data_IF_389633688809
#
_entry.id   IF_389633688809
#
_cell.length_a   1.000
_cell.length_b   1.000
_cell.length_c   1.000
_cell.angle_alpha   90.00
_cell.angle_beta   90.00
_cell.angle_gamma   90.00
#
_symmetry.space_group_name_H-M   'P 1'
#
loop_
_entity.id
_entity.type
_entity.pdbx_description
1 polymer ?
#
# COMPACT_ATOMS: atom_id res chain seq x y z
N UNK A 1 -1.49 -53.70 -21.62
CA UNK A 1 -1.44 -52.40 -21.88
C UNK A 1 -0.81 -51.36 -20.74
N UNK A 2 -0.02 -50.45 -20.93
CA UNK A 2 0.81 -50.61 -19.73
C UNK A 2 0.00 -49.09 -19.96
N UNK A 3 -0.45 -48.97 -18.65
CA UNK A 3 -1.41 -47.26 -18.27
C UNK A 3 -0.15 -45.82 -17.84
N UNK A 4 0.98 -46.73 -17.43
CA UNK A 4 1.42 -46.10 -15.97
C UNK A 4 2.03 -44.68 -17.05
N UNK A 5 2.23 -44.34 -17.99
CA UNK A 5 2.79 -43.30 -18.96
C UNK A 5 1.61 -42.19 -18.62
N UNK A 6 0.38 -42.34 -18.96
CA UNK A 6 -1.12 -41.47 -18.80
C UNK A 6 -1.11 -40.84 -17.53
N UNK A 7 -1.03 -41.77 -16.16
CA UNK A 7 -1.31 -41.10 -14.77
C UNK A 7 0.21 -40.21 -14.70
N UNK A 8 0.95 -40.60 -14.97
CA UNK A 8 1.75 -39.29 -14.72
C UNK A 8 1.86 -38.05 -15.53
N UNK A 9 1.23 -38.23 -16.49
CA UNK A 9 1.13 -36.92 -17.24
C UNK A 9 -0.28 -36.29 -16.40
N UNK A 10 -1.36 -36.91 -16.26
CA UNK A 10 -2.03 -36.10 -15.32
C UNK A 10 -1.37 -35.98 -14.25
N UNK A 11 -0.62 -36.26 -13.57
CA UNK A 11 -0.31 -36.32 -12.21
C UNK A 11 0.68 -34.74 -12.05
N UNK A 12 1.73 -34.55 -13.62
CA UNK A 12 2.21 -33.40 -13.72
C UNK A 12 1.43 -32.10 -14.06
N UNK A 13 0.23 -32.45 -14.72
CA UNK A 13 -0.31 -31.42 -15.17
C UNK A 13 -1.43 -30.92 -14.06
N UNK A 14 -1.44 -31.82 -12.54
CA UNK A 14 -2.13 -31.04 -11.50
C UNK A 14 -1.06 -30.24 -10.53
N UNK A 15 0.02 -30.23 -11.19
CA UNK A 15 0.98 -29.51 -9.87
C UNK A 15 1.56 -28.37 -10.61
N UNK A 16 0.79 -27.44 -11.97
CA UNK A 16 0.60 -26.00 -12.24
C UNK A 16 0.33 -25.27 -12.02
N UNK A 17 -0.22 -24.90 -10.81
CA UNK A 17 -0.91 -23.97 -10.14
C UNK A 17 -0.19 -22.95 -10.13
N UNK A 18 -0.51 -21.70 -10.80
CA UNK A 18 0.15 -20.67 -10.96
C UNK A 18 -0.22 -20.29 -10.07
N UNK A 19 1.51 -20.01 -9.42
CA UNK A 19 1.84 -19.46 -8.00
C UNK A 19 1.45 -17.73 -7.93
N UNK A 20 0.10 -17.36 -7.46
CA UNK A 20 0.13 -15.82 -7.86
C UNK A 20 1.28 -15.20 -6.82
N UNK A 21 1.53 -14.37 -7.30
CA UNK A 21 2.85 -13.68 -6.61
C UNK A 21 2.17 -12.39 -6.30
N UNK A 22 1.74 -11.94 -4.59
CA UNK A 22 1.65 -11.26 -3.88
C UNK A 22 2.31 -9.81 -4.54
N UNK A 23 1.50 -8.75 -4.85
CA UNK A 23 2.30 -7.18 -5.12
C UNK A 23 2.15 -6.51 -3.93
N UNK A 24 3.26 -5.97 -4.04
CA UNK A 24 3.38 -4.71 -3.08
C UNK A 24 3.63 -3.67 -3.90
N UNK A 25 2.75 -2.29 -3.55
CA UNK A 25 2.91 -0.90 -3.87
C UNK A 25 3.40 -0.24 -2.72
N UNK A 26 4.45 0.76 -3.17
CA UNK A 26 5.45 1.62 -1.98
C UNK A 26 4.68 3.01 -2.88
N UNK A 27 4.76 3.75 -1.88
CA UNK A 27 4.64 5.50 -2.01
C UNK A 27 5.62 5.78 -1.16
N UNK A 28 6.82 6.34 -1.63
CA UNK A 28 7.77 6.50 -0.86
C UNK A 28 8.25 8.03 -1.10
N UNK A 29 7.82 8.91 0.11
CA UNK A 29 7.95 10.30 0.03
C UNK A 29 9.32 10.91 0.37
N UNK A 30 10.35 10.29 1.55
CA UNK A 30 11.46 10.14 1.75
C UNK A 30 12.85 10.74 0.04
N UNK A 31 12.79 10.26 -0.89
CA UNK A 31 13.89 10.33 -2.15
C UNK A 31 13.35 11.52 -2.48
N UNK A 32 12.40 12.42 -2.28
CA UNK A 32 11.92 13.65 -3.28
C UNK A 32 12.81 14.51 -3.28
N UNK A 33 13.74 15.49 -4.02
CA UNK A 33 14.15 16.55 -3.77
C UNK A 33 13.21 17.57 -2.93
N UNK A 34 14.11 18.38 -1.84
CA UNK A 34 13.41 19.17 -0.86
C UNK A 34 12.87 20.23 -2.08
N UNK A 35 11.30 20.42 -1.88
CA UNK A 35 10.43 21.52 -2.86
C UNK A 35 9.10 21.67 -2.31
N UNK A 36 8.56 22.59 -2.12
CA UNK A 36 7.06 22.73 -2.16
C UNK A 36 6.71 22.59 -3.45
N UNK A 37 5.71 21.58 -3.45
CA UNK A 37 4.99 21.62 -4.73
C UNK A 37 3.71 22.81 -5.35
N UNK A 38 3.73 23.77 -4.48
CA UNK A 38 2.69 25.19 -4.76
C UNK A 38 1.59 24.89 -5.10
N UNK A 39 0.78 23.79 -4.00
CA UNK A 39 0.05 23.34 -4.14
C UNK A 39 -0.64 22.18 -2.88
N UNK A 40 -1.94 22.45 -2.79
CA UNK A 40 -2.21 21.51 -1.26
C UNK A 40 -2.67 20.33 -1.97
N UNK A 41 -2.67 19.75 -3.06
CA UNK A 41 -3.09 18.44 -3.41
C UNK A 41 -2.30 17.74 -4.14
N UNK A 42 -1.88 16.89 -4.47
CA UNK A 42 -1.36 15.95 -5.49
C UNK A 42 -1.41 14.49 -5.11
N UNK A 43 -1.49 13.68 -6.43
CA UNK A 43 -2.01 12.46 -6.79
C UNK A 43 -0.31 11.89 -6.63
N UNK A 44 0.11 10.58 -6.00
CA UNK A 44 1.01 9.77 -5.82
C UNK A 44 0.97 8.40 -6.59
N UNK A 45 1.69 8.03 -7.47
CA UNK A 45 1.82 6.71 -7.66
C UNK A 45 2.72 5.66 -7.95
N UNK A 46 2.06 4.20 -7.64
CA UNK A 46 3.09 2.99 -7.45
C UNK A 46 2.45 2.06 -8.26
N UNK A 47 3.45 1.21 -9.33
CA UNK A 47 2.79 0.56 -10.03
C UNK A 47 1.34 0.79 -10.84
N UNK A 48 1.00 2.26 -11.17
CA UNK A 48 -0.16 2.41 -11.95
C UNK A 48 -1.39 2.85 -10.89
N UNK A 49 -0.95 2.42 -9.66
CA UNK A 49 -2.24 2.91 -8.88
C UNK A 49 -1.54 4.01 -7.94
N UNK A 50 -2.74 4.98 -7.87
CA UNK A 50 -2.80 6.30 -7.54
C UNK A 50 -3.13 6.52 -6.01
N UNK A 51 -2.53 7.25 -5.11
CA UNK A 51 -2.74 8.12 -4.26
C UNK A 51 -3.19 9.12 -3.84
N UNK A 52 -3.77 9.91 -3.63
CA UNK A 52 -4.25 11.28 -3.37
C UNK A 52 -4.03 11.63 -1.83
N UNK A 53 -2.93 12.94 -1.84
CA UNK A 53 -2.77 13.91 -0.55
C UNK A 53 -3.51 14.75 -1.03
N UNK A 54 -3.85 15.88 0.34
CA UNK A 54 -4.53 16.81 0.86
C UNK A 54 -4.23 17.91 2.24
N UNK A 55 -2.83 18.29 2.39
CA UNK A 55 -2.38 19.17 3.26
C UNK A 55 -3.35 20.00 3.42
N UNK A 56 -3.42 20.41 4.67
CA UNK A 56 -4.16 22.06 5.76
C UNK A 56 -3.60 23.10 4.93
N UNK A 57 -2.49 22.89 4.16
CA UNK A 57 -2.14 23.94 3.40
C UNK A 57 -0.96 23.24 2.26
N UNK A 58 -0.19 23.80 1.33
CA UNK A 58 0.49 23.69 -0.09
C UNK A 58 1.66 22.44 1.27
N UNK A 59 1.64 21.27 -0.03
CA UNK A 59 2.42 20.12 0.39
C UNK A 59 3.85 20.64 0.10
N UNK A 60 4.77 19.68 1.03
CA UNK A 60 6.24 20.46 0.86
C UNK A 60 6.97 18.76 1.10
N UNK A 61 8.21 18.70 0.31
CA UNK A 61 9.18 17.42 0.25
C UNK A 61 10.37 18.00 1.08
N UNK A 62 10.31 17.54 2.12
CA UNK A 62 11.62 17.50 2.73
C UNK A 62 12.92 16.63 2.83
N UNK A 63 13.76 17.09 2.07
CA UNK A 63 15.22 15.89 2.12
C UNK A 63 16.14 16.22 3.23
N UNK A 64 17.10 15.29 3.71
CA UNK A 64 17.74 15.10 4.44
C UNK A 64 19.07 16.23 4.12
N UNK A 65 19.21 17.27 5.14
CA UNK A 65 20.03 18.38 4.69
C UNK A 65 19.73 19.62 4.11
N UNK A 66 18.43 19.28 4.27
CA UNK A 66 17.55 20.70 3.71
C UNK A 66 17.10 21.86 4.79
N UNK A 67 16.09 22.53 4.26
CA UNK A 67 15.85 23.52 5.48
C UNK A 67 15.02 22.94 6.45
N UNK A 68 15.77 23.47 7.81
CA UNK A 68 14.80 22.51 8.72
C UNK A 68 14.87 21.49 9.84
N UNK A 69 16.09 20.77 9.16
CA UNK A 69 16.59 19.65 9.80
C UNK A 69 17.79 18.81 9.52
N UNK A 70 18.34 18.50 9.93
CA UNK A 70 19.72 17.66 9.57
C UNK A 70 19.75 16.52 9.94
N UNK A 71 18.71 15.25 8.80
CA UNK A 71 18.33 14.40 8.54
C UNK A 71 16.79 13.30 8.64
N UNK A 72 16.01 14.07 8.66
CA UNK A 72 14.97 13.71 8.42
C UNK A 72 14.39 14.31 7.44
N UNK A 73 13.45 13.19 6.52
CA UNK A 73 12.91 13.16 5.34
C UNK A 73 11.75 13.16 5.02
N UNK A 74 10.94 13.32 3.92
CA UNK A 74 9.43 12.94 3.98
C UNK A 74 8.23 13.94 3.38
N UNK A 75 7.25 13.62 3.21
CA UNK A 75 6.15 14.54 3.02
C UNK A 75 5.75 15.51 4.16
N UNK A 76 5.60 16.67 4.05
CA UNK A 76 5.07 17.65 5.22
C UNK A 76 4.38 18.74 4.22
N UNK A 77 4.69 20.36 5.14
CA UNK A 77 3.55 21.11 4.55
C UNK A 77 4.24 22.43 4.47
N UNK A 78 4.11 23.35 2.95
CA UNK A 78 4.79 24.21 3.57
C UNK A 78 4.75 25.88 4.03
N UNK A 79 4.08 25.76 5.19
CA UNK A 79 3.43 26.85 6.25
C UNK A 79 4.73 26.87 7.23
N UNK A 80 4.33 27.88 7.86
CA UNK A 80 4.17 28.73 9.12
C UNK A 80 5.94 28.42 9.86
N UNK A 81 6.83 27.58 10.16
CA UNK A 81 7.86 27.16 10.65
C UNK A 81 8.92 26.79 9.21
N UNK A 82 10.41 27.42 9.68
CA UNK A 82 11.40 26.81 8.17
C UNK A 82 11.53 25.00 8.67
N UNK A 83 10.72 24.30 9.08
CA UNK A 83 11.04 22.84 8.60
C UNK A 83 10.14 22.19 8.08
N UNK A 84 9.33 22.94 7.62
CA UNK A 84 8.13 22.02 6.67
C UNK A 84 7.54 20.71 6.94
N UNK A 85 7.11 20.74 8.31
CA UNK A 85 6.49 19.51 8.77
C UNK A 85 5.29 19.64 9.39
N UNK A 86 4.44 18.32 9.77
CA UNK A 86 2.80 18.42 9.87
C UNK A 86 3.08 18.74 11.17
N UNK A 87 2.88 20.62 11.69
CA UNK A 87 2.99 20.56 13.39
C UNK A 87 1.45 20.33 13.74
N UNK A 88 1.16 20.82 15.56
CA UNK A 88 0.00 20.62 15.80
C UNK A 88 -0.88 21.55 15.56
N UNK A 89 -2.27 21.21 15.13
CA UNK A 89 -3.61 21.76 14.23
C UNK A 89 -3.05 21.98 12.70
N UNK A 90 -2.42 21.13 12.27
CA UNK A 90 -2.29 20.76 10.78
C UNK A 90 -2.26 19.40 10.44
N UNK A 91 -2.55 19.33 9.13
CA UNK A 91 -2.73 17.44 8.73
C UNK A 91 -2.44 17.11 7.28
N UNK A 92 -2.64 16.16 6.90
CA UNK A 92 -2.47 15.55 5.53
C UNK A 92 -3.46 14.33 5.82
N UNK A 93 -4.33 14.65 4.48
CA UNK A 93 -5.46 13.62 3.98
C UNK A 93 -4.83 12.55 2.78
N UNK A 94 -4.82 11.67 3.43
CA UNK A 94 -4.30 10.55 2.42
C UNK A 94 -6.28 9.61 1.92
N UNK A 95 -6.21 9.93 0.53
CA UNK A 95 -7.43 9.15 0.35
C UNK A 95 -6.75 7.56 -0.82
N UNK A 96 -7.43 6.75 0.19
CA UNK A 96 -6.59 5.47 -0.13
C UNK A 96 -8.04 4.99 -1.14
N UNK A 97 -8.93 5.22 -1.66
CA UNK A 97 -10.09 4.50 -1.92
C UNK A 97 -9.83 3.64 -3.00
N UNK A 98 -8.44 4.36 -4.36
CA UNK A 98 -8.05 3.75 -5.13
C UNK A 98 -7.76 1.95 -4.79
N UNK A 99 -7.61 2.01 -3.59
CA UNK A 99 -7.35 0.27 -3.13
C UNK A 99 -8.30 -0.50 -2.44
N UNK A 100 -9.51 0.08 -2.63
CA UNK A 100 -10.66 -0.61 -2.12
C UNK A 100 -11.27 -1.84 -2.76
N UNK A 101 -10.94 -1.59 -4.45
CA UNK A 101 -10.97 -2.53 -5.75
C UNK A 101 -9.71 -3.62 -5.70
N UNK A 102 -8.81 -3.70 -4.71
CA UNK A 102 -7.69 -4.50 -4.75
C UNK A 102 -8.05 -5.48 -3.46
N UNK A 103 -7.46 -6.93 -3.64
CA UNK A 103 -7.42 -7.75 -2.28
C UNK A 103 -6.14 -7.71 -1.75
N UNK A 104 -6.36 -6.71 -0.62
CA UNK A 104 -5.37 -5.41 -0.16
C UNK A 104 -5.33 -6.74 0.99
N UNK A 105 -4.13 -7.01 1.57
CA UNK A 105 -3.67 -8.29 2.43
C UNK A 105 -3.08 -7.36 3.97
N UNK A 106 -1.96 -6.16 3.87
CA UNK A 106 -1.88 -5.59 4.24
C UNK A 106 -1.97 -3.94 3.73
N UNK A 107 -1.63 -2.74 5.10
CA UNK A 107 -1.54 -1.77 4.45
C UNK A 107 -0.53 -1.52 5.96
N UNK A 108 0.39 -0.67 5.81
CA UNK A 108 1.63 -0.02 6.52
C UNK A 108 1.95 1.36 6.02
N UNK A 109 2.36 2.14 7.11
CA UNK A 109 2.45 3.54 7.30
C UNK A 109 3.72 3.83 8.06
N UNK A 110 5.27 4.36 7.45
CA UNK A 110 6.60 5.07 8.12
C UNK A 110 6.04 6.37 8.28
N UNK A 111 6.07 6.99 9.17
CA UNK A 111 5.93 7.91 10.13
C UNK A 111 7.58 8.53 10.75
N UNK A 112 8.08 10.18 10.04
CA UNK A 112 9.77 10.24 10.55
C UNK A 112 9.50 11.87 10.79
N UNK A 113 10.72 11.71 11.61
CA UNK A 113 10.64 13.42 12.90
C UNK A 113 9.86 12.89 13.82
N UNK A 114 9.57 12.08 14.69
CA UNK A 114 9.13 11.81 15.59
C UNK A 114 10.58 11.41 16.94
N UNK A 115 10.59 12.96 17.54
CA UNK A 115 11.32 12.77 18.50
C UNK A 115 11.15 12.63 19.99
N UNK A 116 11.95 12.55 20.89
CA UNK A 116 11.88 11.87 22.79
C UNK A 116 10.65 13.34 23.05
N UNK A 117 9.23 12.44 23.56
CA UNK A 117 7.85 13.63 23.92
C UNK A 117 7.41 13.53 22.46
N UNK A 118 7.73 13.51 21.17
CA UNK A 118 6.21 13.58 20.16
C UNK A 118 5.64 12.94 19.73
N UNK A 119 4.58 13.22 19.19
CA UNK A 119 3.58 11.80 18.76
C UNK A 119 2.82 12.42 17.30
N UNK A 120 3.00 11.27 16.41
CA UNK A 120 2.14 11.66 15.42
C UNK A 120 0.88 10.27 15.10
N UNK A 121 -0.51 11.19 14.96
CA UNK A 121 -2.05 10.37 14.95
C UNK A 121 -2.35 10.08 13.58
N UNK A 122 -2.86 8.86 13.20
CA UNK A 122 -3.36 8.36 11.90
C UNK A 122 -4.82 8.09 12.20
N UNK A 123 -5.80 8.63 11.93
CA UNK A 123 -7.05 8.53 12.05
C UNK A 123 -7.75 8.07 10.53
N UNK A 124 -8.88 7.11 10.91
CA UNK A 124 -9.65 6.90 10.10
C UNK A 124 -11.37 8.35 9.62
N UNK A 125 -11.89 8.19 8.90
CA UNK A 125 -13.20 9.59 9.08
C UNK A 125 -13.94 8.98 10.09
N UNK A 126 -13.78 7.79 11.08
CA UNK A 126 -14.43 7.37 12.11
C UNK A 126 -13.74 7.87 13.35
N UNK A 127 -12.91 8.27 13.74
CA UNK A 127 -12.24 8.46 15.16
C UNK A 127 -11.55 6.86 15.38
N UNK A 128 -11.12 6.30 14.23
CA UNK A 128 -10.28 5.39 14.93
C UNK A 128 -8.94 5.73 14.67
N UNK A 129 -7.97 5.67 15.62
CA UNK A 129 -6.67 5.86 15.69
C UNK A 129 -5.50 5.39 15.55
N UNK A 130 -4.47 5.26 15.35
CA UNK A 130 -3.21 4.45 15.62
C UNK A 130 -1.92 5.64 15.93
N UNK A 131 -1.73 5.62 17.05
CA UNK A 131 -0.13 6.67 17.69
C UNK A 131 1.15 6.27 17.19
N UNK A 132 1.58 7.22 16.75
CA UNK A 132 3.24 6.96 16.50
C UNK A 132 3.81 7.42 17.54
N UNK A 133 4.75 7.18 18.69
CA UNK A 133 5.79 7.62 19.59
C UNK A 133 6.98 7.50 18.82
N UNK A 134 8.00 8.09 19.32
CA UNK A 134 9.18 8.12 19.22
C UNK A 134 10.28 6.78 19.25
N UNK A 135 9.44 5.47 19.61
CA UNK A 135 9.80 4.14 19.40
C UNK A 135 9.43 3.86 17.96
N UNK A 136 8.43 4.35 16.93
CA UNK A 136 8.42 4.00 15.86
C UNK A 136 8.64 5.14 14.83
N UNK A 137 9.36 6.20 15.36
CA UNK A 137 10.00 7.11 14.34
C UNK A 137 10.49 6.04 13.66
N UNK A 138 10.73 6.43 11.79
CA UNK A 138 11.16 6.16 10.86
C UNK A 138 10.83 4.29 10.58
N UNK A 139 9.93 4.08 11.22
CA UNK A 139 9.54 2.38 11.27
C UNK A 139 8.23 1.96 10.33
N UNK A 140 7.81 1.12 9.77
CA UNK A 140 6.44 0.57 9.46
C UNK A 140 5.81 0.37 10.55
N UNK A 141 4.63 0.76 10.40
CA UNK A 141 3.42 0.36 11.25
C UNK A 141 2.44 0.26 10.53
N UNK A 142 1.80 -1.04 11.25
CA UNK A 142 0.81 -1.66 10.59
C UNK A 142 -0.60 -0.89 10.76
N UNK A 143 -1.45 -0.16 9.91
CA UNK A 143 -2.80 0.45 9.58
C UNK A 143 -3.53 -0.50 9.27
N UNK A 144 -3.36 -1.88 9.38
CA UNK A 144 -4.36 -2.34 8.01
C UNK A 144 -5.82 -2.56 9.26
N UNK A 145 -6.17 -2.58 10.27
CA UNK A 145 -7.30 -2.52 10.89
C UNK A 145 -8.00 -1.08 10.30
N UNK A 146 -7.52 -0.21 10.34
CA UNK A 146 -8.24 1.16 9.65
C UNK A 146 -8.28 1.32 8.49
N UNK A 147 -7.23 0.67 7.23
CA UNK A 147 -7.80 0.17 6.16
C UNK A 147 -9.44 -0.42 6.13
N UNK A 148 -9.50 -1.61 6.89
CA UNK A 148 -10.59 -2.59 7.31
C UNK A 148 -11.60 -1.71 7.39
N UNK A 149 -11.70 -1.19 8.56
CA UNK A 149 -13.01 -0.16 8.92
C UNK A 149 -13.14 1.13 7.39
N UNK A 150 -11.98 1.66 6.96
CA UNK A 150 -12.08 2.62 5.67
C UNK A 150 -13.07 2.02 4.57
N UNK A 151 -12.86 0.38 4.72
CA UNK A 151 -13.01 -0.08 3.13
C UNK A 151 -14.88 -0.35 3.61
N UNK A 152 -14.91 -0.92 5.40
CA UNK A 152 -16.54 -1.13 5.19
C UNK A 152 -17.30 -0.10 4.99
N UNK A 153 -17.22 1.10 5.56
CA UNK A 153 -17.52 2.09 5.03
C UNK A 153 -17.75 3.22 4.18
N UNK A 154 -17.00 2.55 3.05
CA UNK A 154 -16.56 3.27 2.07
C UNK A 154 -16.13 4.33 2.08
N UNK A 155 -15.01 5.24 3.06
CA UNK A 155 -14.43 6.08 3.03
C UNK A 155 -12.82 5.92 2.63
N UNK A 156 -12.50 6.18 1.60
CA UNK A 156 -11.01 6.44 1.83
C UNK A 156 -9.57 7.23 2.46
N UNK A 157 -10.42 7.91 3.26
CA UNK A 157 -9.73 8.83 3.73
C UNK A 157 -9.06 8.94 4.90
N UNK A 158 -7.73 8.67 5.31
CA UNK A 158 -7.01 8.61 6.13
C UNK A 158 -6.36 10.02 6.72
N UNK A 159 -6.72 10.49 7.91
CA UNK A 159 -5.71 11.81 8.18
C UNK A 159 -4.54 11.76 9.16
N UNK A 160 -3.73 12.26 8.64
CA UNK A 160 -2.40 12.37 9.68
C UNK A 160 -2.07 13.50 9.95
N UNK A 161 -1.92 13.76 11.48
CA UNK A 161 -1.87 14.48 12.26
C UNK A 161 -0.48 14.75 13.63
N UNK A 162 0.03 15.78 13.84
CA UNK A 162 0.85 15.61 14.91
C UNK A 162 -0.35 15.94 15.90
N UNK A 163 0.59 15.56 17.17
CA UNK A 163 -0.49 15.09 18.47
C UNK A 163 0.45 15.93 19.34
N UNK A 164 1.83 15.82 19.45
CA UNK A 164 2.92 16.69 19.79
C UNK A 164 4.03 16.86 18.88
N UNK A 165 4.94 17.95 19.23
CA UNK A 165 5.90 18.29 18.38
C UNK A 165 5.17 17.95 16.70
N UNK A 166 6.57 17.97 15.98
CA UNK A 166 6.22 17.84 14.37
C UNK A 166 6.25 16.20 14.04
N UNK A 167 5.84 16.03 12.51
CA UNK A 167 5.68 14.84 11.65
C UNK A 167 6.01 14.89 10.43
N UNK A 168 6.27 13.68 9.79
CA UNK A 168 6.36 13.85 8.39
C UNK A 168 5.99 12.44 7.82
N UNK A 169 5.74 12.42 6.75
CA UNK A 169 4.90 11.16 6.25
C UNK A 169 6.36 10.54 5.38
N UNK A 170 7.15 9.56 5.81
CA UNK A 170 8.00 8.72 5.33
C UNK A 170 7.36 7.44 3.87
N UNK A 171 6.45 7.05 4.20
CA UNK A 171 6.01 6.07 3.34
C UNK A 171 4.92 5.10 3.58
N UNK A 172 4.45 5.22 2.67
CA UNK A 172 2.69 4.18 2.55
C UNK A 172 2.84 3.09 1.68
N UNK A 173 3.19 1.71 2.12
CA UNK A 173 3.08 0.74 1.63
C UNK A 173 2.34 -0.31 2.24
N UNK A 174 1.54 -0.76 0.66
CA UNK A 174 0.14 -1.84 0.88
C UNK A 174 0.65 -3.47 -0.14
N UNK A 175 0.28 -4.01 1.20
CA UNK A 175 0.52 -5.46 0.38
C UNK A 175 -0.97 -6.20 -0.16
N UNK A 176 -0.55 -6.70 -1.53
CA UNK A 176 -2.17 -7.38 -1.89
C UNK A 176 -1.78 -8.74 -2.62
N UNK A 177 -2.96 -9.71 -2.34
CA UNK A 177 -2.85 -10.82 -2.51
C UNK A 177 -3.18 -11.16 -3.95
N UNK A 178 -2.35 -11.48 -4.96
CA UNK A 178 -2.57 -11.69 -5.82
C UNK A 178 -3.98 -12.95 -6.45
N UNK A 179 -4.94 -12.31 -7.14
CA UNK A 179 -6.67 -12.96 -7.53
C UNK A 179 -5.99 -13.80 -8.60
N UNK A 180 -6.09 -15.79 -8.40
CA UNK A 180 -6.53 -15.97 -9.96
C UNK A 180 -7.16 -15.95 -10.71
N UNK A 181 -6.45 -15.34 -11.82
CA UNK A 181 -7.69 -14.71 -12.77
C UNK A 181 -8.18 -15.96 -13.49
N UNK A 182 -9.55 -15.68 -13.43
CA UNK A 182 -10.70 -16.53 -13.72
C UNK A 182 -10.12 -17.42 -14.98
N UNK A 183 -9.67 -16.28 -16.14
CA UNK A 183 -9.38 -17.00 -17.83
C UNK A 183 -7.96 -18.01 -17.19
N UNK A 184 -7.32 -17.95 -15.83
CA UNK A 184 -6.47 -19.23 -16.00
C UNK A 184 -7.01 -20.35 -15.18
N UNK A 185 -8.20 -20.35 -14.66
CA UNK A 185 -9.30 -21.75 -14.32
C UNK A 185 -9.64 -22.22 -15.27
N UNK A 186 -10.24 -21.48 -16.46
CA UNK A 186 -11.02 -21.79 -17.51
C UNK A 186 -10.19 -22.23 -18.02
N UNK A 187 -9.19 -22.30 -18.82
CA UNK A 187 -7.96 -22.48 -19.60
C UNK A 187 -7.45 -23.68 -18.81
N UNK A 188 -7.43 -24.08 -17.70
CA UNK A 188 -6.84 -25.58 -16.73
C UNK A 188 -8.02 -26.28 -17.19
N UNK A 189 -9.29 -25.86 -16.45
CA UNK A 189 -10.50 -27.02 -17.13
C UNK A 189 -11.23 -27.00 -18.30
N UNK A 190 -10.63 -26.19 -19.49
CA UNK A 190 -10.94 -26.12 -20.60
C UNK A 190 -9.75 -27.62 -20.98
N UNK A 191 -8.27 -27.25 -20.71
CA UNK A 191 -7.18 -28.58 -20.93
C UNK A 191 -7.48 -30.01 -20.60
N UNK A 192 -8.10 -30.04 -19.14
CA UNK A 192 -8.49 -31.00 -18.97
C UNK A 192 -9.69 -31.82 -19.59
N UNK A 193 -9.90 -31.53 -19.98
CA UNK A 193 -12.08 -31.71 -20.95
C UNK A 193 -11.27 -32.20 -22.04
N UNK A 194 -10.66 -31.57 -22.84
CA UNK A 194 -9.41 -31.45 -23.86
C UNK A 194 -8.90 -32.82 -23.38
N UNK A 195 -8.23 -33.04 -23.30
CA UNK A 195 -6.59 -34.09 -22.38
C UNK A 195 -7.86 -35.64 -22.31
N UNK A 196 -8.62 -35.62 -21.35
CA UNK A 196 -9.68 -36.46 -21.38
C UNK A 196 -10.61 -37.24 -22.61
N UNK A 197 -11.00 -36.09 -23.30
CA UNK A 197 -11.41 -36.78 -24.36
C UNK A 197 -10.62 -37.17 -25.74
N UNK A 198 -9.32 -36.89 -25.59
CA UNK A 198 -8.62 -37.51 -26.26
C UNK A 198 -7.95 -38.71 -25.47
N UNK A 199 -8.05 -39.23 -24.39
CA UNK A 199 -7.63 -40.42 -23.69
C UNK A 199 -9.23 -41.16 -23.96
N UNK A 200 -10.65 -40.27 -23.89
CA UNK A 200 -11.22 -41.43 -24.10
C UNK A 200 -11.62 -42.14 -25.81
N UNK A 201 -11.00 -41.20 -26.62
CA UNK A 201 -10.92 -41.24 -28.11
C UNK A 201 -9.83 -42.66 -28.20
N UNK A 202 -9.12 -42.88 -27.55
CA UNK A 202 -7.39 -43.53 -27.84
C UNK A 202 -8.07 -45.04 -26.86
N UNK A 203 -9.01 -45.03 -26.14
CA UNK A 203 -9.09 -46.65 -25.31
C UNK A 203 -10.60 -46.97 -26.01
N UNK A 204 -11.32 -46.27 -26.96
CA UNK A 204 -12.61 -46.53 -27.64
C UNK A 204 -12.26 -47.26 -29.12
N UNK A 205 -10.97 -47.08 -29.31
CA UNK A 205 -10.59 -47.25 -30.49
C UNK A 205 -9.64 -49.16 -30.23
#
# INVERSE_FOLDING_TARGET
>A
MKLWPIALLLLISLAAIPASADSTYTWNFATTPNASLGTNTNTYYSNGVGINATGSTNLFYKQQGGIGGAGETGLGLACCDSDHEINPGQSIILNLSSLFSKNVTGVSLMLGSIQNGETGQVCDAFESCVTFGSGNDSKSVSIFGLFTDMKKHHSGLLTISSGTGDVLINQVQVTTSAVPEPNSLILMGTGLVGLAGMVRRKLGA
#
